data_IF_555669346666
#
_entry.id   IF_555669346666
#
_cell.length_a   1.000
_cell.length_b   1.000
_cell.length_c   1.000
_cell.angle_alpha   90.00
_cell.angle_beta   90.00
_cell.angle_gamma   90.00
#
_symmetry.space_group_name_H-M   'P 1'
#
loop_
_entity.id
_entity.type
_entity.pdbx_description
1 polymer ?
#
# COMPACT_ATOMS: atom_id res chain seq x y z
N UNK A 1 -6.68 10.77 -20.34
CA UNK A 1 -7.40 9.89 -21.10
C UNK A 1 -8.35 9.89 -20.85
N UNK A 2 -9.40 9.62 -21.51
CA UNK A 2 -10.99 9.60 -20.55
C UNK A 2 -11.42 8.39 -19.70
N UNK A 3 -12.35 8.44 -19.00
CA UNK A 3 -12.29 7.64 -17.85
C UNK A 3 -13.36 6.87 -18.70
N UNK A 4 -13.18 5.51 -17.94
CA UNK A 4 -14.19 4.35 -18.35
C UNK A 4 -15.54 3.88 -17.51
N UNK A 5 -15.97 3.85 -18.02
CA UNK A 5 -17.50 3.39 -17.13
C UNK A 5 -17.18 1.83 -16.79
N UNK A 6 -17.21 1.45 -15.30
CA UNK A 6 -16.85 -0.30 -15.65
C UNK A 6 -17.84 -0.67 -14.39
N UNK A 7 -18.87 -1.74 -14.04
CA UNK A 7 -19.41 -2.37 -13.00
C UNK A 7 -18.59 -3.09 -12.50
N UNK A 8 -18.91 -2.95 -10.74
CA UNK A 8 -18.56 -3.78 -9.74
C UNK A 8 -19.67 -4.26 -9.34
N UNK A 9 -19.13 -5.35 -8.57
CA UNK A 9 -20.68 -5.83 -7.91
C UNK A 9 -20.03 -6.00 -6.37
N UNK A 10 -21.19 -5.32 -5.27
CA UNK A 10 -20.42 -5.05 -3.62
C UNK A 10 -22.04 -5.43 -3.38
N UNK A 11 -21.93 -6.26 -2.10
CA UNK A 11 -22.85 -6.03 -1.30
C UNK A 11 -23.38 -5.01 -0.48
N UNK A 12 -24.70 -5.22 0.23
CA UNK A 12 -25.18 -4.12 0.24
C UNK A 12 -24.60 -3.59 1.30
N UNK A 13 -23.98 -4.40 2.54
CA UNK A 13 -23.60 -3.98 3.64
C UNK A 13 -22.10 -2.53 3.09
N UNK A 14 -21.33 -3.45 2.24
CA UNK A 14 -20.65 -2.37 1.72
C UNK A 14 -20.23 -0.79 0.63
N UNK A 15 -21.93 -1.08 0.02
CA UNK A 15 -22.28 -0.25 -0.33
C UNK A 15 -22.79 0.92 0.14
N UNK A 16 -23.58 0.01 1.03
CA UNK A 16 -23.85 1.36 2.22
C UNK A 16 -22.97 2.40 2.92
N UNK A 17 -21.53 1.65 3.57
CA UNK A 17 -20.46 2.12 4.02
C UNK A 17 -19.85 3.29 3.10
N UNK A 18 -20.23 2.56 2.17
CA UNK A 18 -18.64 3.68 0.79
C UNK A 18 -20.62 5.06 0.35
N UNK A 19 -21.14 4.89 0.64
CA UNK A 19 -21.90 5.52 0.52
C UNK A 19 -21.76 6.73 1.47
N UNK A 20 -22.19 6.62 2.93
CA UNK A 20 -21.89 7.16 4.15
C UNK A 20 -20.43 7.93 4.01
N UNK A 21 -19.73 6.96 3.68
CA UNK A 21 -18.46 7.79 3.55
C UNK A 21 -18.10 8.55 2.52
N UNK A 22 -18.96 8.90 0.99
CA UNK A 22 -18.98 9.60 -0.04
C UNK A 22 -19.29 11.00 0.65
N UNK A 23 -20.59 10.53 1.69
CA UNK A 23 -21.68 11.90 1.77
C UNK A 23 -20.46 12.11 2.76
N UNK A 24 -19.81 11.84 3.47
CA UNK A 24 -19.04 12.71 4.85
C UNK A 24 -17.80 13.28 3.88
N UNK A 25 -17.39 13.09 3.09
CA UNK A 25 -16.51 14.07 1.85
C UNK A 25 -16.86 14.78 1.01
N UNK A 26 -18.50 14.81 0.88
CA UNK A 26 -19.15 15.99 0.45
C UNK A 26 -18.60 15.66 -1.30
N UNK A 27 -18.38 14.32 -1.22
CA UNK A 27 -17.84 13.08 -3.02
C UNK A 27 -19.15 12.55 -3.40
N UNK A 28 -19.19 12.25 -4.69
CA UNK A 28 -20.08 11.06 -5.83
C UNK A 28 -19.51 9.81 -5.10
N UNK A 29 -20.35 8.61 -5.23
CA UNK A 29 -19.86 7.64 -4.60
C UNK A 29 -18.84 6.92 -5.60
N UNK A 30 -19.43 7.07 -7.11
CA UNK A 30 -18.53 6.81 -8.10
C UNK A 30 -17.15 6.90 -7.93
N UNK A 31 -16.38 8.39 -7.37
CA UNK A 31 -15.65 9.23 -7.18
C UNK A 31 -14.90 8.19 -6.08
N UNK A 32 -15.26 8.33 -5.09
CA UNK A 32 -14.72 7.72 -3.95
C UNK A 32 -14.35 6.15 -4.15
N UNK A 33 -15.44 5.37 -5.15
CA UNK A 33 -14.85 4.04 -5.65
C UNK A 33 -13.68 4.04 -6.66
N UNK A 34 -13.77 5.07 -7.11
CA UNK A 34 -12.51 5.12 -8.36
C UNK A 34 -11.13 5.30 -7.29
N UNK A 35 -11.29 6.38 -6.46
CA UNK A 35 -10.07 6.68 -5.83
C UNK A 35 -9.23 5.34 -4.94
N UNK A 36 -10.32 4.73 -4.16
CA UNK A 36 -10.06 3.56 -3.70
C UNK A 36 -9.10 2.30 -4.83
N UNK A 37 -9.86 2.54 -5.57
CA UNK A 37 -9.52 1.50 -6.96
C UNK A 37 -7.92 1.88 -6.92
N UNK A 38 -7.79 3.02 -7.57
CA UNK A 38 -6.50 3.83 -7.83
C UNK A 38 -5.35 3.69 -6.63
N UNK A 39 -5.68 4.17 -5.38
CA UNK A 39 -4.79 3.65 -3.85
C UNK A 39 -4.48 1.81 -3.88
N UNK A 40 -5.48 1.40 -4.38
CA UNK A 40 -5.43 0.03 -4.10
C UNK A 40 -4.19 -0.62 -4.74
N UNK A 41 -4.42 -0.66 -6.41
CA UNK A 41 -3.95 -0.67 -7.36
C UNK A 41 -2.08 -0.25 -7.68
N UNK A 42 -1.80 0.93 -7.24
CA UNK A 42 -0.59 1.69 -6.66
C UNK A 42 0.16 1.07 -5.34
N UNK A 43 -0.84 1.30 -4.45
CA UNK A 43 -0.32 0.26 -3.70
C UNK A 43 0.35 -1.04 -3.98
N UNK A 44 -0.29 -2.15 -4.47
CA UNK A 44 -0.06 -3.30 -4.98
C UNK A 44 0.90 -3.52 -5.89
N UNK A 45 1.11 -2.61 -6.94
CA UNK A 45 2.16 -2.08 -8.03
C UNK A 45 3.11 -2.05 -7.02
N UNK A 46 3.53 -1.09 -6.13
CA UNK A 46 4.45 -1.03 -5.53
C UNK A 46 5.36 -2.32 -4.28
N UNK A 47 3.77 -2.76 -3.77
CA UNK A 47 4.61 -4.01 -2.89
C UNK A 47 4.99 -4.83 -4.10
N UNK A 48 4.58 -5.29 -5.13
CA UNK A 48 5.11 -6.60 -5.84
C UNK A 48 6.23 -6.08 -6.49
N UNK A 49 6.88 -4.64 -6.77
CA UNK A 49 8.34 -4.64 -7.26
C UNK A 49 9.08 -4.78 -6.33
N UNK A 50 8.80 -4.83 -4.47
CA UNK A 50 9.49 -4.30 -3.40
C UNK A 50 9.91 -5.61 -3.40
N UNK A 51 8.88 -6.56 -3.52
CA UNK A 51 9.01 -7.86 -3.22
C UNK A 51 10.18 -8.64 -4.21
N UNK A 52 9.81 -8.37 -5.36
CA UNK A 52 10.83 -8.77 -6.54
C UNK A 52 12.30 -8.24 -6.23
N UNK A 53 12.29 -7.25 -5.67
CA UNK A 53 13.30 -6.44 -5.53
C UNK A 53 14.30 -7.25 -4.16
N UNK A 54 13.27 -7.76 -2.96
CA UNK A 54 13.81 -8.35 -2.34
C UNK A 54 14.20 -9.55 -2.48
N UNK A 55 13.71 -10.36 -3.34
CA UNK A 55 13.81 -11.91 -4.07
C UNK A 55 15.35 -11.77 -4.81
N UNK A 56 15.03 -10.59 -5.42
CA UNK A 56 16.35 -10.81 -6.39
C UNK A 56 17.79 -10.14 -5.84
N UNK A 57 18.18 -9.42 -4.50
CA UNK A 57 18.97 -9.29 -3.77
C UNK A 57 19.36 -10.32 -2.78
N UNK A 58 17.91 -11.42 -2.47
CA UNK A 58 18.42 -12.24 -1.68
C UNK A 58 19.58 -13.46 -2.37
N UNK A 59 18.81 -13.83 -3.70
CA UNK A 59 19.49 -14.31 -4.93
C UNK A 59 20.88 -14.44 -5.27
N UNK A 60 20.98 -13.03 -5.13
CA UNK A 60 22.26 -12.31 -5.50
C UNK A 60 23.12 -12.04 -3.90
N UNK A 61 22.97 -12.86 -3.26
CA UNK A 61 23.47 -12.87 -1.58
C UNK A 61 23.75 -11.53 -1.09
N UNK A 62 22.96 -10.76 -1.38
CA UNK A 62 23.12 -9.01 -0.84
C UNK A 62 22.00 -9.16 0.72
N UNK A 63 22.02 -10.50 1.31
CA UNK A 63 21.18 -10.39 2.84
C UNK A 63 22.52 -10.24 3.76
N UNK A 64 22.22 -9.52 4.85
CA UNK A 64 22.78 -9.24 6.19
C UNK A 64 22.35 -10.39 7.38
N UNK A 65 23.46 -10.66 7.80
CA UNK A 65 23.32 -11.41 9.17
C UNK A 65 22.30 -11.12 9.77
N UNK A 66 21.51 -11.82 10.66
CA UNK A 66 20.04 -11.04 11.82
C UNK A 66 20.90 -10.57 12.92
N UNK A 67 22.26 -10.85 13.37
CA UNK A 67 23.30 -10.17 14.58
C UNK A 67 23.69 -9.08 14.31
N UNK A 68 24.28 -8.85 12.68
CA UNK A 68 25.03 -7.90 12.05
C UNK A 68 23.61 -6.23 11.95
N UNK A 69 22.70 -6.84 11.46
CA UNK A 69 21.89 -6.20 11.40
C UNK A 69 21.29 -5.65 12.80
N UNK A 70 20.70 -6.58 14.15
CA UNK A 70 20.67 -6.03 15.18
C UNK A 70 21.49 -4.89 15.83
N UNK A 71 23.24 -5.36 15.89
CA UNK A 71 23.61 -4.63 16.40
C UNK A 71 24.12 -2.99 15.39
N UNK A 72 23.37 -2.97 14.38
CA UNK A 72 23.61 -1.68 13.13
C UNK A 72 22.07 -1.30 14.06
N UNK A 73 21.31 -1.58 14.58
CA UNK A 73 19.81 -0.85 14.94
C UNK A 73 20.36 -0.25 15.99
N UNK A 74 20.77 -1.44 17.10
CA UNK A 74 21.25 -0.70 18.28
C UNK A 74 22.36 0.45 18.48
N UNK A 75 23.36 0.60 17.62
CA UNK A 75 23.79 1.67 17.15
C UNK A 75 23.89 2.86 17.04
N UNK A 76 22.37 2.91 16.22
CA UNK A 76 21.77 3.66 15.30
C UNK A 76 20.66 4.43 16.01
N UNK A 77 20.25 3.72 17.05
CA UNK A 77 19.25 3.85 18.60
C UNK A 77 20.13 5.04 19.20
N UNK A 78 21.58 4.34 19.57
CA UNK A 78 21.78 5.01 20.68
C UNK A 78 22.33 6.41 20.19
N UNK A 79 23.02 6.85 18.73
CA UNK A 79 23.36 8.10 18.30
C UNK A 79 21.96 9.19 18.12
N UNK A 80 20.66 8.59 18.35
CA UNK A 80 19.69 9.64 18.14
C UNK A 80 19.31 9.72 19.29
N UNK A 81 19.63 9.13 20.21
CA UNK A 81 19.46 9.42 21.65
C UNK A 81 20.77 10.93 22.45
N UNK A 82 21.86 10.66 21.98
CA UNK A 82 22.72 12.16 22.22
C UNK A 82 22.49 13.13 21.45
#
# INVERSE_FOLDING_TARGET
MPLKATSVRLDDETLSRVGQMAAAMDRPRAWLMAEAIKQYVAREEWFVHEVEKGIKAADEGRLLDHTDLKARWEAKRAAQVD
#
